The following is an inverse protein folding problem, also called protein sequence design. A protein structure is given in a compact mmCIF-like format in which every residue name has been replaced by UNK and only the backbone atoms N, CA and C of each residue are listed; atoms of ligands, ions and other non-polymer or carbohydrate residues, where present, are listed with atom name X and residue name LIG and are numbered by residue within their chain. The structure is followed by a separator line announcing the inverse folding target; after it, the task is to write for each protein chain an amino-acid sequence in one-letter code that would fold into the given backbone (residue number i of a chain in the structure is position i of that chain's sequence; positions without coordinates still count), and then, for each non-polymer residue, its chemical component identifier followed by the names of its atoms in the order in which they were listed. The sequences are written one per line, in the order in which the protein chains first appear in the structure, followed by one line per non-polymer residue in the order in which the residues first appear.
data_IF_384778515256
#
_entry.id   IF_384778515256
#
_cell.length_a   1.000
_cell.length_b   1.000
_cell.length_c   1.000
_cell.angle_alpha   90.00
_cell.angle_beta   90.00
_cell.angle_gamma   90.00
#
_symmetry.space_group_name_H-M   'P 1'
#
loop_
_entity.id
_entity.type
_entity.pdbx_description
1 polymer ?
#
# COMPACT_ATOMS: atom_id res chain seq x y z
N UNK A 1 39.13 -45.66 18.35
CA UNK A 1 39.09 -44.61 17.39
C UNK A 1 38.27 -43.49 18.16
N UNK A 2 38.52 -42.26 18.26
CA UNK A 2 37.95 -41.47 19.10
C UNK A 2 37.50 -40.55 17.57
N UNK A 3 36.00 -40.54 17.02
CA UNK A 3 35.55 -39.48 16.17
C UNK A 3 34.90 -38.35 16.55
N UNK A 4 35.13 -37.34 16.73
CA UNK A 4 35.31 -35.77 17.18
C UNK A 4 34.22 -35.70 15.97
N UNK A 5 32.63 -35.49 15.84
CA UNK A 5 32.06 -34.13 14.89
C UNK A 5 31.52 -32.75 15.58
N UNK A 6 33.15 -32.39 14.89
CA UNK A 6 32.23 -30.71 14.91
C UNK A 6 31.59 -30.16 13.40
N UNK A 7 30.00 -29.78 13.42
CA UNK A 7 29.70 -29.27 12.57
C UNK A 7 29.41 -27.91 12.71
N UNK A 8 29.87 -26.84 13.42
CA UNK A 8 29.59 -26.15 12.48
C UNK A 8 28.49 -25.03 12.32
N UNK A 9 28.32 -23.53 13.42
CA UNK A 9 27.26 -23.00 13.01
C UNK A 9 26.82 -22.78 11.83
N UNK A 10 25.58 -22.96 11.84
CA UNK A 10 24.89 -22.33 10.86
C UNK A 10 24.45 -20.84 11.35
N UNK A 11 25.13 -20.18 11.09
CA UNK A 11 24.63 -18.57 11.32
C UNK A 11 23.74 -18.06 10.07
N UNK A 12 22.39 -18.43 10.31
CA UNK A 12 21.30 -18.02 9.80
C UNK A 12 21.52 -16.55 9.45
N UNK A 13 22.12 -15.74 8.48
CA UNK A 13 22.63 -14.42 8.11
C UNK A 13 21.11 -14.24 7.38
N UNK A 14 20.14 -13.82 8.41
CA UNK A 14 18.99 -12.66 7.63
C UNK A 14 19.29 -11.95 6.91
N UNK A 15 19.55 -11.82 6.17
CA UNK A 15 20.44 -10.79 4.46
C UNK A 15 18.82 -10.10 4.47
N UNK A 16 17.84 -9.77 5.19
CA UNK A 16 17.05 -8.88 4.28
C UNK A 16 17.87 -7.50 4.33
N UNK A 17 17.95 -7.20 3.18
CA UNK A 17 18.97 -6.22 2.44
C UNK A 17 17.15 -5.29 2.06
N UNK A 18 17.50 -4.47 2.52
CA UNK A 18 16.56 -3.93 2.32
C UNK A 18 17.54 -2.58 1.01
N UNK A 19 16.96 -2.42 0.25
CA UNK A 19 18.40 -2.19 -0.98
C UNK A 19 18.19 -0.49 -0.78
N UNK A 20 18.50 -0.02 -0.07
CA UNK A 20 18.56 1.53 0.48
C UNK A 20 20.12 1.68 -0.90
N UNK A 21 19.56 2.56 -1.66
CA UNK A 21 20.57 2.86 -2.81
C UNK A 21 20.47 4.67 -2.70
N UNK A 22 21.92 5.13 -1.63
CA UNK A 22 22.42 5.93 -1.36
C UNK A 22 22.74 6.55 -3.07
N UNK A 23 22.24 8.42 -3.04
CA UNK A 23 22.98 8.83 -4.05
C UNK A 23 23.09 9.96 -3.55
N UNK A 24 24.44 10.40 -2.99
CA UNK A 24 24.53 11.87 -1.94
C UNK A 24 23.75 11.67 -0.88
N UNK A 25 23.18 12.77 -0.50
CA UNK A 25 22.43 13.28 0.99
C UNK A 25 20.75 12.83 0.92
N UNK A 26 20.95 11.66 -0.58
CA UNK A 26 19.21 11.37 -0.39
C UNK A 26 19.31 9.68 -0.49
N UNK A 27 18.58 9.22 0.37
CA UNK A 27 18.31 7.95 0.59
C UNK A 27 16.65 7.26 -0.39
N UNK A 28 17.26 6.70 -1.00
CA UNK A 28 16.00 6.01 -1.95
C UNK A 28 14.94 5.06 -0.45
N UNK A 29 14.09 5.02 -0.29
CA UNK A 29 13.41 4.24 1.05
C UNK A 29 11.83 3.76 0.20
N UNK A 30 12.40 2.14 -0.04
CA UNK A 30 10.92 1.40 0.14
C UNK A 30 9.96 1.41 1.41
N UNK A 31 8.66 1.57 0.85
CA UNK A 31 7.62 1.36 2.19
C UNK A 31 6.73 0.52 2.27
N UNK A 32 6.35 0.20 2.53
CA UNK A 32 4.97 -0.74 3.08
C UNK A 32 3.80 0.31 3.28
N UNK A 33 2.63 -0.08 2.62
CA UNK A 33 1.18 0.69 3.16
C UNK A 33 0.87 -0.97 3.30
N UNK A 34 0.53 -0.63 4.91
CA UNK A 34 -0.07 -1.97 5.58
C UNK A 34 -1.75 -1.51 6.01
N UNK A 35 -2.47 -2.19 6.07
CA UNK A 35 -4.07 -2.07 6.33
C UNK A 35 -4.36 -1.26 5.67
N UNK A 36 -4.37 -1.02 4.73
CA UNK A 36 -5.48 -0.06 3.54
C UNK A 36 -6.76 0.00 3.77
N UNK A 37 -7.09 -1.14 4.10
CA UNK A 37 -8.49 -1.35 3.99
C UNK A 37 -9.33 -0.34 5.24
N UNK A 38 -8.76 -0.78 6.42
CA UNK A 38 -9.21 -0.15 7.94
C UNK A 38 -8.56 1.54 7.65
N UNK A 39 -7.42 1.83 7.07
CA UNK A 39 -7.11 3.04 6.99
C UNK A 39 -8.14 4.12 5.61
N UNK A 40 -7.95 3.18 4.69
CA UNK A 40 -9.23 3.71 3.74
C UNK A 40 -11.12 4.25 4.27
N UNK A 41 -11.21 3.58 5.12
CA UNK A 41 -12.77 3.34 5.43
C UNK A 41 -12.64 4.46 6.88
N UNK A 42 -11.96 4.52 7.69
CA UNK A 42 -11.58 5.63 8.05
C UNK A 42 -11.61 7.28 7.60
N UNK A 43 -11.17 7.55 6.38
CA UNK A 43 -10.85 8.31 5.77
C UNK A 43 -12.09 8.18 4.31
N UNK A 44 -12.63 7.77 4.32
CA UNK A 44 -13.69 8.01 3.29
C UNK A 44 -14.21 9.23 2.80
N UNK A 45 -14.50 9.64 1.87
CA UNK A 45 -15.02 11.21 1.96
C UNK A 45 -16.27 11.12 1.25
N UNK A 46 -17.39 12.23 1.74
CA UNK A 46 -19.06 11.81 1.28
C UNK A 46 -19.27 11.29 2.59
N UNK A 47 -20.59 11.49 1.84
CA UNK A 47 -21.86 10.59 2.75
C UNK A 47 -22.15 8.91 2.46
N UNK A 48 -21.80 8.53 3.42
CA UNK A 48 -22.05 7.10 3.67
C UNK A 48 -23.01 6.40 3.51
N UNK A 49 -24.52 7.12 3.71
CA UNK A 49 -25.59 6.91 4.06
C UNK A 49 -26.17 6.67 2.74
N UNK A 50 -25.50 7.01 2.14
CA UNK A 50 -26.16 7.44 0.24
C UNK A 50 -25.29 6.48 -0.61
N UNK A 51 -26.32 5.92 -1.59
CA UNK A 51 -25.81 5.46 -2.80
C UNK A 51 -24.94 6.26 -3.63
N UNK A 52 -23.84 5.78 -4.07
CA UNK A 52 -22.93 6.71 -4.78
C UNK A 52 -22.14 6.20 -5.91
N UNK A 53 -21.49 6.96 -7.18
CA UNK A 53 -20.91 5.78 -8.26
C UNK A 53 -19.65 5.26 -7.95
N UNK A 54 -19.05 6.10 -6.63
CA UNK A 54 -17.88 5.72 -6.00
C UNK A 54 -17.69 6.35 -4.75
N UNK A 55 -17.30 5.43 -3.70
CA UNK A 55 -16.43 6.14 -2.89
C UNK A 55 -15.24 6.25 -3.13
N UNK A 56 -14.70 7.00 -2.23
CA UNK A 56 -13.03 7.81 -2.22
C UNK A 56 -12.22 7.65 -0.94
N UNK A 57 -11.31 7.39 -0.51
CA UNK A 57 -10.61 7.92 0.17
C UNK A 57 -9.14 8.28 -0.07
N UNK A 58 -8.20 8.73 1.12
CA UNK A 58 -6.81 9.09 0.32
C UNK A 58 -5.94 8.62 1.75
N UNK A 59 -4.76 7.89 1.68
CA UNK A 59 -4.04 7.46 2.40
C UNK A 59 -2.63 8.65 2.08
N UNK A 60 -2.49 8.93 3.13
CA UNK A 60 -1.05 9.75 3.11
C UNK A 60 -0.10 9.04 3.70
N UNK A 61 1.12 8.88 2.70
CA UNK A 61 2.27 7.75 2.83
C UNK A 61 3.43 7.58 3.55
N UNK A 62 3.62 9.89 2.94
CA UNK A 62 4.58 10.54 4.28
C UNK A 62 4.41 10.44 5.20
N UNK A 63 6.13 10.16 5.74
CA UNK A 63 6.08 10.67 7.90
C UNK A 63 6.59 11.49 7.64
N UNK A 64 7.75 12.05 7.16
CA UNK A 64 7.94 13.72 7.27
C UNK A 64 7.95 14.94 6.28
N UNK A 65 8.21 16.07 6.57
CA UNK A 65 8.05 17.07 5.49
C UNK A 65 9.05 17.14 4.50
N UNK A 66 9.78 16.25 4.85
CA UNK A 66 11.19 16.04 4.04
C UNK A 66 11.35 15.02 3.11
N UNK A 67 10.34 14.51 3.16
CA UNK A 67 10.35 13.11 2.23
C UNK A 67 9.61 13.73 0.89
N UNK A 68 10.24 12.85 -0.28
CA UNK A 68 9.58 13.20 -1.40
C UNK A 68 9.00 12.04 -1.94
N UNK A 69 7.67 11.64 -2.14
CA UNK A 69 7.29 10.58 -3.45
C UNK A 69 7.79 11.08 -4.65
N UNK A 70 8.66 9.11 -5.00
CA UNK A 70 9.03 9.08 -6.11
C UNK A 70 7.58 8.56 -6.99
N UNK A 71 7.18 7.10 -5.97
CA UNK A 71 6.16 5.96 -6.75
C UNK A 71 5.00 7.01 -7.10
N UNK A 72 4.65 6.61 -8.46
CA UNK A 72 3.44 7.32 -9.66
C UNK A 72 2.98 6.36 -9.80
N UNK A 73 1.74 6.22 -9.86
CA UNK A 73 0.27 5.74 -10.85
C UNK A 73 -0.05 4.48 -9.90
N UNK A 74 -0.94 3.66 -10.74
CA UNK A 74 -1.76 3.03 -10.15
C UNK A 74 -0.64 1.66 -9.89
N UNK A 75 -1.56 1.50 -8.38
CA UNK A 75 -0.87 0.37 -7.27
C UNK A 75 -1.94 -0.54 -7.23
N UNK A 76 -3.12 -0.12 -6.63
CA UNK A 76 -4.29 -1.19 -6.71
C UNK A 76 -4.94 -1.20 -7.98
N UNK A 77 -5.78 -2.12 -8.42
CA UNK A 77 -6.64 -2.42 -9.86
C UNK A 77 -7.06 -3.42 -9.74
N UNK A 78 -8.36 -4.12 -8.87
CA UNK A 78 -9.70 -4.63 -8.89
C UNK A 78 -10.48 -4.14 -10.12
N UNK A 79 -10.69 -5.11 -11.33
CA UNK A 79 -12.02 -5.04 -11.88
C UNK A 79 -12.25 -5.85 -12.96
N UNK A 80 -13.97 -6.09 -12.07
CA UNK A 80 -14.56 -7.63 -13.14
C UNK A 80 -16.05 -7.17 -12.82
N UNK A 81 -17.44 -7.91 -13.14
CA UNK A 81 -18.27 -7.77 -13.32
C UNK A 81 -18.93 -6.86 -12.31
N UNK A 82 -18.49 -7.38 -11.01
CA UNK A 82 -19.39 -6.48 -9.59
C UNK A 82 -18.60 -5.74 -9.06
N UNK A 83 -16.92 -5.39 -9.20
CA UNK A 83 -16.41 -4.80 -8.62
C UNK A 83 -15.31 -3.86 -9.45
N UNK A 84 -15.22 -2.29 -8.97
CA UNK A 84 -14.19 -1.38 -9.88
C UNK A 84 -13.86 -0.73 -8.57
N UNK A 85 -12.26 -0.88 -8.44
CA UNK A 85 -11.51 -0.55 -7.13
C UNK A 85 -10.33 0.05 -8.18
N UNK A 86 -9.58 1.31 -7.86
CA UNK A 86 -8.61 1.73 -8.09
C UNK A 86 -7.91 2.68 -7.34
N UNK A 87 -6.61 2.83 -7.02
CA UNK A 87 -5.32 3.03 -6.35
C UNK A 87 -4.42 3.69 -6.74
N UNK A 88 -4.34 4.90 -7.18
CA UNK A 88 -3.17 5.74 -7.69
C UNK A 88 -2.24 6.60 -6.28
N UNK A 89 -0.90 6.47 -6.34
CA UNK A 89 -0.35 6.88 -5.82
C UNK A 89 0.36 8.54 -6.24
N UNK A 90 -0.21 9.69 -5.65
CA UNK A 90 0.67 10.78 -6.28
C UNK A 90 1.13 11.59 -5.32
N UNK A 91 1.72 12.54 -5.40
CA UNK A 91 2.27 13.25 -4.45
C UNK A 91 1.72 13.05 -2.61
N UNK A 92 2.41 11.61 -2.59
CA UNK A 92 3.10 11.28 -0.84
C UNK A 92 1.48 10.49 -0.40
N UNK A 93 0.99 10.33 -1.32
CA UNK A 93 -0.66 10.23 -0.76
C UNK A 93 -1.09 9.26 -1.91
N UNK A 94 -1.87 7.95 -1.50
CA UNK A 94 -2.34 6.91 -2.01
C UNK A 94 -3.92 6.95 -2.08
N UNK A 95 -4.78 7.43 -3.23
CA UNK A 95 -5.58 8.36 -3.49
C UNK A 95 -6.45 6.71 -3.96
N UNK A 96 -7.32 6.06 -3.53
CA UNK A 96 -8.20 4.92 -3.78
C UNK A 96 -9.37 5.58 -4.00
N UNK A 97 -10.18 4.84 -5.26
CA UNK A 97 -11.60 5.00 -5.33
C UNK A 97 -12.21 3.57 -5.72
N UNK A 98 -13.88 3.24 -4.61
CA UNK A 98 -13.94 1.80 -4.97
C UNK A 98 -15.14 1.74 -4.86
N UNK A 99 -16.30 0.58 -5.26
CA UNK A 99 -17.30 0.42 -5.54
C UNK A 99 -17.75 0.26 -6.79
N UNK A 100 -19.30 -1.01 -6.67
CA UNK A 100 -19.41 -1.56 -8.00
C UNK A 100 -18.97 -1.20 -9.37
N UNK A 101 -18.86 -2.59 -10.62
CA UNK A 101 -18.13 -2.39 -11.55
C UNK A 101 -19.55 -1.24 -12.34
N UNK A 102 -20.58 -1.42 -12.12
CA UNK A 102 -21.88 -1.04 -12.65
C UNK A 102 -22.71 -0.57 -11.71
N UNK A 103 -23.78 0.43 -12.22
CA UNK A 103 -24.33 1.53 -11.04
C UNK A 103 -24.02 1.68 -10.23
N UNK A 104 -24.96 2.49 -9.41
CA UNK A 104 -24.45 2.78 -8.08
C UNK A 104 -24.39 2.22 -6.57
N UNK A 105 -23.54 2.16 -6.15
CA UNK A 105 -22.54 1.33 -4.96
C UNK A 105 -23.42 2.01 -3.46
N UNK A 106 -24.09 1.23 -2.79
CA UNK A 106 -24.33 1.44 -1.46
C UNK A 106 -22.48 0.97 -0.36
N UNK A 107 -22.52 1.73 0.36
CA UNK A 107 -21.52 1.35 1.16
C UNK A 107 -21.29 0.08 1.61
N UNK A 108 -21.68 -0.39 1.81
CA UNK A 108 -21.41 -1.82 2.26
C UNK A 108 -21.08 -2.63 1.17
N UNK A 109 -21.76 -2.75 -0.27
CA UNK A 109 -21.42 -3.07 -1.53
C UNK A 109 -19.68 -3.00 -1.47
N UNK A 110 -19.58 -1.82 -1.66
CA UNK A 110 -18.20 -1.32 -1.83
C UNK A 110 -16.97 -1.74 -0.78
N UNK A 111 -17.26 -1.38 0.68
CA UNK A 111 -16.68 -2.23 1.44
C UNK A 111 -16.40 -3.63 1.03
N UNK A 112 -17.26 -4.33 0.82
CA UNK A 112 -16.73 -5.13 -0.05
C UNK A 112 -15.48 -5.52 -1.07
N UNK A 113 -15.88 -4.90 -2.04
CA UNK A 113 -15.05 -4.46 -2.98
C UNK A 113 -13.67 -4.19 -2.81
N UNK A 114 -13.57 -3.19 -1.41
CA UNK A 114 -11.99 -2.69 -1.22
C UNK A 114 -11.46 -3.63 -0.61
N UNK A 115 -12.09 -4.43 0.21
CA UNK A 115 -11.53 -5.79 1.23
C UNK A 115 -10.71 -6.47 -0.35
N UNK A 116 -11.72 -6.36 -1.02
CA UNK A 116 -11.11 -7.83 -2.05
C UNK A 116 -9.49 -7.29 -2.43
N UNK A 117 -9.71 -5.65 -2.94
CA UNK A 117 -8.90 -5.23 -3.63
C UNK A 117 -7.59 -5.11 -2.70
N UNK A 118 -7.74 -5.26 -1.38
CA UNK A 118 -6.71 -4.91 -0.71
C UNK A 118 -6.18 -6.09 0.83
N UNK A 119 -6.15 -7.64 -0.02
CA UNK A 119 -5.53 -8.50 0.25
C UNK A 119 -4.01 -8.13 0.32
N UNK A 120 -4.06 -7.43 -0.08
CA UNK A 120 -2.22 -7.49 -0.22
C UNK A 120 -1.26 -6.46 0.05
N UNK A 121 -0.05 -6.10 0.74
CA UNK A 121 0.17 -4.50 1.02
C UNK A 121 0.73 -4.38 0.05
N UNK A 122 0.77 -2.46 -0.01
CA UNK A 122 1.13 -1.83 -1.37
C UNK A 122 3.07 -1.59 -0.69
N UNK A 123 3.46 -1.39 -1.86
CA UNK A 123 4.85 -0.50 -1.46
C UNK A 123 4.82 0.20 -2.52
N UNK A 124 5.70 1.18 -2.06
CA UNK A 124 5.97 2.97 -2.94
C UNK A 124 7.22 3.31 -2.34
N UNK A 125 8.32 3.92 -3.00
CA UNK A 125 9.21 4.88 -3.30
C UNK A 125 9.16 6.03 -2.64
N UNK A 126 9.85 6.09 -1.42
CA UNK A 126 10.42 7.83 -1.10
C UNK A 126 11.62 8.02 -0.95
N UNK A 127 11.65 9.57 -1.31
CA UNK A 127 13.63 9.73 -1.10
C UNK A 127 13.61 10.58 0.38
N UNK A 128 13.99 10.63 0.95
CA UNK A 128 14.22 10.95 2.40
C UNK A 128 15.85 11.53 1.62
N UNK A 129 15.82 13.25 2.79
CA UNK A 129 17.45 13.72 2.63
C UNK A 129 17.47 13.79 3.96
N UNK A 130 18.74 13.33 4.29
CA UNK A 130 19.35 13.64 5.46
C UNK A 130 20.16 14.73 5.84
#
# INVERSE_FOLDING_TARGET
MKLIFALTATLIAFSAQANDRKIGNVIAVERQITNIYDSCLSKVSGDTSKDQDFFICTINFLKTPTEMAITKGGLIRLVDSNCKVYGDAANGALLITFGKAQGLSDFAAAKNCLAQATLKPVNVNVYTVE
#
